data_IF_860500662557
#
_entry.id   IF_860500662557
#
_cell.length_a   1.000
_cell.length_b   1.000
_cell.length_c   1.000
_cell.angle_alpha   90.00
_cell.angle_beta   90.00
_cell.angle_gamma   90.00
#
_symmetry.space_group_name_H-M   'P 1'
#
loop_
_entity.id
_entity.type
_entity.pdbx_description
1 polymer ?
#
# COMPACT_ATOMS: atom_id res chain seq x y z
N UNK A 1 -5.09 32.79 4.59
CA UNK A 1 -5.74 32.40 3.38
C UNK A 1 -5.19 31.17 2.75
N UNK A 2 -5.60 29.90 2.68
CA UNK A 2 -5.05 28.32 2.11
C UNK A 2 -5.31 28.36 0.92
N UNK A 3 -4.46 27.63 0.15
CA UNK A 3 -4.08 27.30 -1.17
C UNK A 3 -4.16 25.90 -0.90
N UNK A 4 -5.10 25.27 -2.24
CA UNK A 4 -5.16 23.84 -1.98
C UNK A 4 -4.80 22.99 -3.58
N UNK A 5 -3.36 23.07 -3.55
CA UNK A 5 -2.43 22.45 -4.59
C UNK A 5 -3.12 21.32 -5.39
N UNK A 6 -3.61 20.75 -6.11
CA UNK A 6 -4.01 19.19 -7.03
C UNK A 6 -2.82 18.87 -7.69
N UNK A 7 -2.64 17.54 -7.51
CA UNK A 7 -1.88 16.73 -8.53
C UNK A 7 -2.82 16.02 -9.64
N UNK A 8 -1.97 16.40 -10.36
CA UNK A 8 -2.17 15.71 -11.74
C UNK A 8 -2.27 13.94 -11.48
N UNK A 9 -2.68 13.58 -12.36
CA UNK A 9 -3.24 11.93 -12.62
C UNK A 9 -1.10 11.20 -13.17
N UNK A 10 -0.77 11.73 -13.71
CA UNK A 10 0.74 11.64 -14.33
C UNK A 10 1.61 11.63 -13.05
N UNK A 11 1.25 12.87 -12.37
CA UNK A 11 2.08 13.33 -11.18
C UNK A 11 2.51 12.45 -10.16
N UNK A 12 0.72 11.84 -9.49
CA UNK A 12 0.86 10.87 -8.35
C UNK A 12 1.56 9.84 -8.81
N UNK A 13 1.70 9.00 -9.92
CA UNK A 13 2.44 7.71 -10.54
C UNK A 13 3.99 8.15 -10.56
N UNK A 14 4.27 9.39 -10.72
CA UNK A 14 5.85 10.11 -10.89
C UNK A 14 6.02 9.84 -9.21
N UNK A 15 5.35 10.77 -8.18
CA UNK A 15 5.85 10.86 -6.90
C UNK A 15 5.62 9.33 -6.30
N UNK A 16 4.90 8.27 -6.31
CA UNK A 16 4.72 6.79 -6.31
C UNK A 16 6.02 6.70 -6.54
N UNK A 17 7.04 6.09 -7.68
CA UNK A 17 8.37 5.97 -7.82
C UNK A 17 9.27 6.84 -7.02
N UNK A 18 9.39 8.36 -7.06
CA UNK A 18 10.23 8.80 -6.75
C UNK A 18 10.50 8.89 -4.99
N UNK A 19 9.16 8.45 -4.38
CA UNK A 19 8.78 8.52 -2.86
C UNK A 19 9.34 6.85 -2.76
N UNK A 20 9.64 5.84 -3.15
CA UNK A 20 10.04 4.81 -2.93
C UNK A 20 10.17 3.72 -1.64
N UNK A 21 11.10 4.62 -1.29
CA UNK A 21 11.59 4.35 0.26
C UNK A 21 10.81 5.24 1.32
N UNK A 22 10.35 5.96 1.06
CA UNK A 22 10.10 7.23 1.86
C UNK A 22 8.35 6.99 2.83
N UNK A 23 8.87 6.04 3.92
CA UNK A 23 7.61 5.95 5.10
C UNK A 23 7.66 7.50 5.64
N UNK A 24 8.58 8.38 5.52
CA UNK A 24 8.18 9.89 6.61
C UNK A 24 7.47 10.52 5.87
N UNK A 25 6.89 11.62 6.32
CA UNK A 25 5.87 12.94 5.83
C UNK A 25 4.70 11.93 5.44
N UNK A 26 3.47 13.33 4.70
CA UNK A 26 2.34 13.05 4.55
C UNK A 26 1.83 12.60 2.93
N UNK A 27 0.60 11.70 2.78
CA UNK A 27 0.40 12.13 1.30
C UNK A 27 -0.96 12.00 1.35
N UNK A 28 -1.55 12.91 0.05
CA UNK A 28 -2.95 13.29 0.27
C UNK A 28 -3.80 12.20 -0.52
N UNK A 29 -4.90 12.34 -0.39
CA UNK A 29 -6.42 11.33 -1.11
C UNK A 29 -6.09 10.82 -2.58
N UNK A 30 -5.39 12.36 -3.19
CA UNK A 30 -5.93 12.07 -4.66
C UNK A 30 -4.49 11.73 -5.02
N UNK A 31 -3.48 11.88 -4.39
CA UNK A 31 -1.99 10.85 -4.82
C UNK A 31 -2.55 9.31 -4.34
N UNK A 32 -2.85 8.89 -3.40
CA UNK A 32 -3.64 7.63 -3.15
C UNK A 32 -4.30 6.80 -4.37
N UNK A 33 -5.69 7.58 -4.40
CA UNK A 33 -6.42 7.40 -5.35
C UNK A 33 -5.67 6.79 -6.55
N UNK A 34 -5.09 8.05 -7.58
CA UNK A 34 -4.42 7.72 -8.30
C UNK A 34 -3.75 6.82 -9.06
N UNK A 35 -2.96 6.52 -7.84
CA UNK A 35 -1.86 5.38 -7.83
C UNK A 35 -2.55 4.10 -7.87
N UNK A 36 -3.60 3.58 -7.28
CA UNK A 36 -4.90 2.40 -6.41
C UNK A 36 -5.30 2.57 -8.30
N UNK A 37 -5.89 3.51 -8.82
CA UNK A 37 -6.27 3.46 -10.09
C UNK A 37 -5.23 3.34 -11.70
N UNK A 38 -4.20 3.70 -11.42
CA UNK A 38 -3.17 2.85 -12.41
C UNK A 38 -2.70 1.56 -11.96
N UNK A 39 -2.28 0.95 -10.40
CA UNK A 39 -2.18 -0.41 -10.35
C UNK A 39 -3.41 -0.79 -11.12
N UNK A 40 -4.71 -0.79 -10.85
CA UNK A 40 -5.57 -1.42 -11.20
C UNK A 40 -5.62 -1.37 -12.55
N UNK A 41 -5.62 -0.67 -13.23
CA UNK A 41 -5.31 -0.35 -14.96
C UNK A 41 -4.32 -1.27 -15.59
N UNK A 42 -3.10 -1.75 -14.69
CA UNK A 42 -1.93 -2.11 -15.17
C UNK A 42 -2.44 -3.35 -14.93
N UNK A 43 -2.74 -3.97 -14.14
CA UNK A 43 -3.25 -5.29 -14.06
C UNK A 43 -4.35 -6.28 -14.61
N UNK A 44 -5.41 -5.06 -15.06
CA UNK A 44 -6.79 -5.30 -15.87
C UNK A 44 -6.02 -5.16 -17.32
N UNK A 45 -5.20 -4.54 -17.55
CA UNK A 45 -5.08 -4.40 -19.44
C UNK A 45 -4.05 -5.53 -19.28
N UNK A 46 -2.93 -5.64 -18.36
CA UNK A 46 -2.11 -6.51 -18.43
C UNK A 46 -2.75 -8.28 -18.79
N UNK A 47 -3.61 -8.80 -17.40
CA UNK A 47 -4.20 -9.96 -17.50
C UNK A 47 -4.80 -9.80 -18.60
N UNK A 48 -5.66 -9.05 -19.10
CA UNK A 48 -6.40 -9.60 -20.15
C UNK A 48 -5.59 -9.36 -21.09
N UNK A 49 -4.65 -8.85 -22.06
CA UNK A 49 -4.06 -9.35 -23.08
C UNK A 49 -3.25 -10.22 -22.82
N UNK A 50 -2.95 -10.94 -21.48
CA UNK A 50 -2.35 -12.36 -21.52
C UNK A 50 -3.22 -13.32 -21.63
N UNK A 51 -4.54 -12.81 -20.95
CA UNK A 51 -5.88 -14.02 -21.95
C UNK A 51 -5.77 -14.31 -22.93
N UNK A 52 -5.89 -12.57 -23.99
CA UNK A 52 -6.41 -13.07 -25.65
C UNK A 52 -5.05 -13.89 -26.13
N UNK A 53 -3.92 -13.76 -25.80
CA UNK A 53 -2.42 -14.73 -25.83
C UNK A 53 -2.86 -15.93 -25.93
N UNK A 54 -3.52 -16.54 -25.24
CA UNK A 54 -3.98 -18.19 -24.95
C UNK A 54 -4.76 -18.27 -26.18
N UNK A 55 -5.97 -17.57 -26.87
CA UNK A 55 -6.65 -18.05 -28.02
C UNK A 55 -5.94 -17.79 -29.30
N UNK A 56 -4.51 -17.52 -28.89
CA UNK A 56 -3.93 -17.63 -30.46
C UNK A 56 -3.11 -18.85 -30.74
N UNK A 57 -3.26 -19.15 -31.31
CA UNK A 57 -2.21 -20.86 -31.84
C UNK A 57 -0.82 -20.45 -31.74
N UNK A 58 -0.12 -21.05 -31.69
CA UNK A 58 1.53 -21.01 -32.14
C UNK A 58 2.00 -20.12 -30.88
N UNK A 59 2.98 -19.21 -31.10
CA UNK A 59 3.22 -18.36 -30.32
C UNK A 59 2.94 -17.77 -28.96
N UNK A 60 1.63 -17.39 -28.75
CA UNK A 60 0.75 -16.94 -28.23
C UNK A 60 0.99 -17.24 -26.59
N UNK A 61 0.43 -18.43 -26.53
CA UNK A 61 0.58 -19.15 -24.97
C UNK A 61 2.14 -18.45 -24.01
N UNK A 62 3.00 -18.72 -25.32
CA UNK A 62 4.42 -17.92 -24.94
C UNK A 62 4.31 -16.93 -24.32
N UNK A 63 3.63 -16.04 -25.02
CA UNK A 63 3.89 -14.83 -24.94
C UNK A 63 2.60 -14.11 -23.39
N UNK A 64 1.60 -14.81 -23.38
CA UNK A 64 1.01 -15.08 -21.94
C UNK A 64 1.60 -14.97 -21.28
N UNK A 65 2.58 -16.58 -20.87
CA UNK A 65 3.45 -16.47 -19.63
C UNK A 65 4.51 -15.49 -19.50
N UNK A 66 5.12 -15.07 -20.80
CA UNK A 66 5.90 -13.85 -20.22
C UNK A 66 5.31 -12.87 -19.74
N UNK A 67 4.17 -12.36 -19.87
CA UNK A 67 3.18 -11.28 -19.83
C UNK A 67 3.11 -11.60 -18.22
N UNK A 68 2.45 -12.73 -17.73
CA UNK A 68 2.26 -13.11 -16.16
C UNK A 68 3.63 -13.07 -15.79
N UNK A 69 4.72 -13.24 -15.94
CA UNK A 69 5.71 -13.32 -15.32
C UNK A 69 5.83 -11.78 -15.08
N UNK A 70 5.99 -11.12 -16.12
CA UNK A 70 6.34 -9.53 -16.43
C UNK A 70 5.44 -9.01 -14.88
N UNK A 71 3.74 -9.52 -14.95
CA UNK A 71 3.04 -9.00 -14.23
C UNK A 71 3.68 -9.34 -12.97
N UNK A 72 3.99 -10.46 -12.52
CA UNK A 72 4.44 -11.09 -11.02
C UNK A 72 5.64 -10.12 -10.31
N UNK A 73 6.71 -9.78 -11.54
CA UNK A 73 7.77 -8.64 -10.94
C UNK A 73 7.50 -7.06 -11.01
N UNK A 74 6.54 -6.63 -11.52
CA UNK A 74 5.48 -5.92 -11.36
C UNK A 74 5.45 -5.58 -10.37
N UNK A 75 4.55 -6.91 -9.87
CA UNK A 75 3.42 -7.32 -8.52
C UNK A 75 5.08 -6.99 -7.34
N UNK A 76 5.91 -7.59 -7.28
CA UNK A 76 7.01 -7.90 -6.18
C UNK A 76 7.16 -6.18 -6.06
N UNK A 77 8.15 -5.58 -7.40
CA UNK A 77 8.34 -3.85 -7.57
C UNK A 77 7.09 -2.92 -6.88
N UNK A 78 6.07 -3.24 -6.98
CA UNK A 78 5.05 -2.53 -6.31
C UNK A 78 4.88 -2.76 -4.64
N UNK A 79 5.72 -3.30 -4.42
CA UNK A 79 5.52 -3.55 -2.24
C UNK A 79 5.53 -2.45 -1.64
N UNK A 80 7.20 -2.49 -1.58
CA UNK A 80 7.26 -1.70 -1.03
C UNK A 80 7.02 0.11 -1.22
N UNK A 81 6.67 0.69 -2.61
CA UNK A 81 6.38 1.94 -2.99
C UNK A 81 4.70 1.81 -2.34
N UNK A 82 3.90 0.89 -2.57
CA UNK A 82 2.06 0.56 -2.26
C UNK A 82 2.32 1.15 -0.57
N UNK A 83 3.28 0.13 0.05
CA UNK A 83 3.46 0.42 1.25
C UNK A 83 3.66 1.55 2.25
N UNK A 84 4.84 1.99 1.72
CA UNK A 84 5.57 3.69 1.69
C UNK A 84 3.86 4.51 1.87
N UNK A 85 3.33 4.61 0.47
CA UNK A 85 2.23 5.27 0.16
C UNK A 85 1.23 5.20 1.21
N UNK A 86 0.59 3.80 1.75
CA UNK A 86 -0.12 3.43 2.55
C UNK A 86 0.10 4.13 4.34
N UNK A 87 1.30 3.98 4.34
CA UNK A 87 1.77 4.74 5.61
C UNK A 87 1.81 6.38 5.40
N UNK A 88 2.43 7.06 4.63
CA UNK A 88 2.36 7.64 4.29
C UNK A 88 0.47 8.79 4.43
N UNK A 89 -0.44 8.11 3.89
CA UNK A 89 -1.81 8.32 4.01
C UNK A 89 -2.38 7.72 5.17
N UNK A 90 -2.00 7.25 6.27
CA UNK A 90 -2.27 6.89 7.93
C UNK A 90 -1.65 8.09 8.41
N UNK A 91 -0.68 8.57 8.65
CA UNK A 91 -0.16 9.65 8.58
C UNK A 91 -0.75 11.15 8.37
N UNK A 92 -1.12 11.08 7.19
CA UNK A 92 -1.77 12.35 6.88
C UNK A 92 -2.92 12.21 7.23
N UNK A 93 -3.61 11.41 8.18
CA UNK A 93 -5.17 11.05 9.24
C UNK A 93 -4.59 11.49 10.41
N UNK A 94 -3.27 11.56 10.71
CA UNK A 94 -2.73 11.39 12.25
C UNK A 94 -3.15 9.47 13.11
N UNK A 95 -3.02 8.58 12.14
CA UNK A 95 -2.57 7.45 12.47
C UNK A 95 -1.16 6.82 13.05
N UNK A 96 -0.53 5.84 13.23
CA UNK A 96 0.31 5.25 13.40
C UNK A 96 0.58 4.47 12.00
N UNK A 97 2.14 3.71 11.98
CA UNK A 97 2.14 2.84 10.88
C UNK A 97 2.41 1.62 11.19
N UNK A 98 1.61 1.33 12.09
CA UNK A 98 1.05 0.03 12.68
C UNK A 98 0.77 -0.50 12.48
N UNK A 99 -1.20 0.17 12.16
CA UNK A 99 -1.93 -0.09 11.21
C UNK A 99 -1.77 -1.17 9.78
N UNK A 100 -0.95 -0.56 8.98
CA UNK A 100 -1.09 -0.65 7.69
C UNK A 100 0.27 -1.84 7.84
N UNK A 101 1.15 -1.61 8.31
CA UNK A 101 1.86 -2.71 8.84
C UNK A 101 1.50 -4.04 9.09
N UNK A 102 0.13 -4.04 10.02
CA UNK A 102 0.10 -5.49 10.75
C UNK A 102 -1.31 -5.98 9.77
N UNK A 103 -1.76 -4.92 8.74
CA UNK A 103 -2.54 -5.29 7.35
C UNK A 103 -1.53 -6.02 6.70
N UNK A 104 -0.47 -5.24 6.42
CA UNK A 104 0.19 -6.02 5.08
C UNK A 104 0.52 -7.65 6.38
N UNK A 105 0.99 -7.46 7.05
CA UNK A 105 2.05 -8.88 7.48
C UNK A 105 1.10 -9.95 7.82
N UNK A 106 -0.48 -9.58 8.01
CA UNK A 106 -1.33 -10.58 8.23
C UNK A 106 -2.00 -10.97 6.80
N UNK A 107 -1.99 -10.03 6.00
CA UNK A 107 -1.85 -10.68 4.48
C UNK A 107 -1.03 -11.34 3.55
N UNK A 108 0.15 -11.37 4.06
CA UNK A 108 1.52 -12.15 3.47
C UNK A 108 1.15 -13.57 4.66
N UNK A 109 0.88 -13.74 5.63
CA UNK A 109 0.41 -15.03 6.29
C UNK A 109 -0.07 -15.78 5.72
N UNK A 110 -1.69 -15.08 5.98
CA UNK A 110 -2.76 -16.07 5.02
C UNK A 110 -2.73 -16.29 3.81
N UNK A 111 -1.71 -15.55 2.32
CA UNK A 111 -1.75 -16.11 1.30
C UNK A 111 -0.56 -17.48 1.12
N UNK A 112 0.34 -17.07 1.96
CA UNK A 112 1.33 -18.40 2.43
C UNK A 112 0.41 -19.36 3.26
N UNK A 113 -0.49 -19.23 4.12
CA UNK A 113 -1.38 -20.10 4.29
C UNK A 113 -2.26 -21.35 3.23
N UNK A 114 -2.45 -20.23 2.94
CA UNK A 114 -3.79 -20.34 1.79
C UNK A 114 -2.93 -21.18 0.13
N UNK A 115 -1.80 -20.81 0.22
CA UNK A 115 -0.89 -21.15 -0.98
C UNK A 115 -0.35 -22.52 -1.16
N UNK A 116 0.08 -22.95 0.57
CA UNK A 116 0.23 -23.78 1.14
C UNK A 116 -0.21 -24.85 1.29
N UNK A 117 -1.97 -24.71 1.65
CA UNK A 117 -2.72 -25.94 2.11
C UNK A 117 -3.09 -26.68 0.60
N UNK A 118 -2.84 -28.09 0.03
CA UNK A 118 -3.11 -28.62 -0.32
C UNK A 118 -4.77 -28.73 -0.87
N UNK A 119 -5.21 -28.49 -2.15
CA UNK A 119 -6.24 -29.15 -2.44
C UNK A 119 -6.78 -31.17 -2.10
N UNK A 120 -7.16 -31.22 -1.53
CA UNK A 120 -7.19 -32.65 -1.54
C UNK A 120 -7.87 -33.20 -2.72
N UNK A 121 -7.00 -33.34 -3.88
CA UNK A 121 -7.07 -34.03 -4.74
C UNK A 121 -6.22 -35.34 -4.67
N UNK A 122 -7.71 -36.50 -4.16
CA UNK A 122 -7.53 -37.86 -3.97
C UNK A 122 -7.39 -38.00 -5.24
N UNK A 123 -6.28 -38.04 -6.08
CA UNK A 123 -5.36 -38.80 -7.08
C UNK A 123 -6.02 -40.62 -6.39
N UNK A 124 -7.07 -41.11 -6.30
CA UNK A 124 -7.46 -42.58 -6.42
C UNK A 124 -6.69 -43.42 -7.82
N UNK A 125 -5.58 -44.40 -7.18
CA UNK A 125 -4.59 -44.92 -8.12
C UNK A 125 -5.20 -46.51 -7.63
N UNK A 126 -6.03 -47.12 -8.86
CA UNK A 126 -5.93 -48.29 -8.46
C UNK A 126 -5.04 -49.49 -8.88
N UNK A 127 -4.10 -50.03 -8.08
CA UNK A 127 -3.23 -50.67 -8.35
C UNK A 127 -3.50 -51.86 -8.14
N UNK A 128 -3.65 -53.25 -9.04
CA UNK A 128 -4.76 -54.64 -8.81
C UNK A 128 -5.53 -54.69 -7.83
N UNK A 129 -6.29 -53.98 -7.63
CA UNK A 129 -7.59 -54.09 -7.04
C UNK A 129 -7.30 -53.52 -5.38
N UNK A 130 -6.21 -52.70 -4.88
CA UNK A 130 -5.58 -52.05 -4.01
C UNK A 130 -5.94 -50.57 -4.19
N UNK A 131 -6.77 -49.94 -3.55
CA UNK A 131 -6.87 -48.26 -3.77
C UNK A 131 -5.56 -47.86 -3.01
N UNK A 132 -4.56 -47.67 -3.92
CA UNK A 132 -3.52 -46.48 -3.08
C UNK A 132 -3.65 -45.52 -3.10
N UNK A 133 -4.25 -44.20 -1.96
CA UNK A 133 -3.66 -42.56 -2.04
C UNK A 133 -1.90 -42.67 -2.06
N UNK A 134 -1.69 -41.74 -2.32
CA UNK A 134 -0.70 -41.90 -2.31
C UNK A 134 -0.52 -40.34 -2.18
N UNK A 135 -0.51 -40.09 -0.82
CA UNK A 135 -0.49 -38.89 -0.04
C UNK A 135 1.11 -38.16 0.10
N UNK A 136 1.34 -37.77 -0.74
CA UNK A 136 2.86 -37.19 -0.90
C UNK A 136 3.11 -35.70 -0.74
N UNK A 137 2.28 -34.82 0.37
CA UNK A 137 2.54 -33.58 0.74
C UNK A 137 3.02 -33.54 2.09
N UNK A 138 3.47 -32.09 2.18
CA UNK A 138 3.28 -31.64 3.39
C UNK A 138 2.01 -31.07 3.83
N UNK A 139 1.59 -31.99 4.85
CA UNK A 139 0.34 -31.92 5.54
C UNK A 139 0.17 -30.76 6.37
N UNK A 140 -0.65 -30.02 6.59
CA UNK A 140 -0.86 -28.75 7.38
C UNK A 140 -1.83 -29.23 8.31
N UNK A 141 -2.29 -30.73 8.01
CA UNK A 141 -3.29 -30.95 8.98
C UNK A 141 -3.59 -30.45 10.69
N UNK A 142 -2.50 -30.29 11.11
CA UNK A 142 -2.17 -29.75 12.33
C UNK A 142 -2.84 -28.27 12.84
N UNK A 143 -2.48 -27.54 11.61
CA UNK A 143 -3.55 -26.01 11.11
C UNK A 143 -5.05 -26.51 11.19
N UNK A 144 -5.82 -25.83 11.93
CA UNK A 144 -7.39 -26.09 11.77
C UNK A 144 -7.90 -25.42 11.06
N UNK A 145 -9.05 -25.69 10.41
CA UNK A 145 -9.84 -25.26 9.11
C UNK A 145 -10.28 -23.53 9.70
N UNK A 146 -10.81 -23.74 10.93
CA UNK A 146 -11.34 -22.94 11.79
C UNK A 146 -10.40 -21.63 11.98
N UNK A 147 -8.98 -21.77 11.43
CA UNK A 147 -8.00 -21.08 11.96
C UNK A 147 -7.76 -20.33 10.50
N UNK A 148 -7.94 -20.95 9.48
CA UNK A 148 -7.83 -20.15 8.06
C UNK A 148 -9.06 -19.25 8.07
N UNK A 149 -10.30 -19.37 8.16
CA UNK A 149 -11.51 -18.66 8.25
C UNK A 149 -11.03 -17.75 9.15
N UNK A 150 -10.90 -17.97 10.56
CA UNK A 150 -10.84 -16.42 11.10
C UNK A 150 -9.35 -15.61 10.92
N UNK A 151 -8.16 -15.83 10.25
CA UNK A 151 -7.38 -15.27 9.67
C UNK A 151 -8.05 -14.48 8.19
N UNK A 152 -8.70 -15.38 7.69
CA UNK A 152 -9.64 -14.58 6.20
C UNK A 152 -10.63 -13.33 6.87
N UNK A 153 -11.19 -13.88 7.62
CA UNK A 153 -11.91 -12.82 8.71
C UNK A 153 -11.30 -11.45 9.34
N UNK A 154 -10.21 -11.47 10.08
CA UNK A 154 -9.31 -10.60 10.56
C UNK A 154 -8.79 -9.50 9.06
N UNK A 155 -8.37 -10.63 8.04
CA UNK A 155 -7.48 -9.79 6.87
C UNK A 155 -8.39 -8.95 6.21
N UNK A 156 -9.77 -9.39 6.46
CA UNK A 156 -10.79 -8.78 5.65
C UNK A 156 -10.95 -7.41 6.59
N UNK A 157 -11.52 -7.61 7.79
CA UNK A 157 -11.68 -6.62 8.97
C UNK A 157 -10.69 -5.67 8.21
N UNK A 158 -9.08 -6.14 8.39
CA UNK A 158 -8.46 -4.84 8.68
C UNK A 158 -8.25 -3.79 7.03
N UNK A 159 -8.46 -4.68 6.42
CA UNK A 159 -8.30 -4.27 5.15
C UNK A 159 -9.93 -3.05 4.81
N UNK A 160 -10.87 -3.58 5.15
CA UNK A 160 -11.83 -2.50 5.31
C UNK A 160 -11.75 -0.67 6.48
N UNK A 161 -11.10 -1.25 6.91
CA UNK A 161 -10.11 -0.36 8.30
C UNK A 161 -9.20 0.39 7.25
N UNK A 162 -8.44 -0.21 6.59
CA UNK A 162 -7.24 0.81 5.74
C UNK A 162 -7.80 1.60 4.50
N UNK A 163 -8.80 1.08 3.87
CA UNK A 163 -10.07 1.69 3.06
C UNK A 163 -10.81 2.57 3.44
N UNK A 164 -11.13 2.66 4.86
CA UNK A 164 -12.02 3.36 5.35
C UNK A 164 -10.63 4.73 5.59
N UNK A 165 -9.86 4.39 6.35
CA UNK A 165 -8.85 5.72 6.14
C UNK A 165 -8.23 6.40 5.25
N UNK A 166 -7.84 5.55 4.15
CA UNK A 166 -7.73 6.19 2.67
C UNK A 166 -8.60 6.79 2.08
N UNK A 167 -9.88 6.58 2.67
CA UNK A 167 -10.89 7.41 2.27
C UNK A 167 -11.39 8.83 2.99
N UNK A 168 -10.87 9.25 4.23
CA UNK A 168 -11.11 10.11 5.06
C UNK A 168 -10.24 11.31 4.50
N UNK A 169 -10.91 12.66 4.40
CA UNK A 169 -10.20 13.61 4.61
C UNK A 169 -8.84 14.30 5.23
N UNK A 170 -7.99 14.79 4.39
CA UNK A 170 -6.56 15.25 4.78
C UNK A 170 -7.07 16.26 5.94
N UNK A 171 -6.38 15.60 7.59
CA UNK A 171 -6.45 17.40 8.66
C UNK A 171 -5.47 18.51 8.10
N UNK A 172 -6.40 19.43 8.55
CA UNK A 172 -5.45 21.05 8.40
C UNK A 172 -4.18 21.39 8.94
N UNK A 173 -4.45 21.02 10.05
CA UNK A 173 -3.39 21.22 11.10
C UNK A 173 -2.19 20.35 11.05
N UNK A 174 -0.59 20.91 11.11
CA UNK A 174 0.54 20.75 11.57
C UNK A 174 0.28 19.01 12.35
N UNK A 175 0.43 18.07 11.99
CA UNK A 175 0.66 17.04 12.83
C UNK A 175 2.41 16.66 13.16
N UNK A 176 2.18 15.73 13.87
CA UNK A 176 3.75 15.18 14.23
C UNK A 176 4.75 14.27 12.97
N UNK A 177 3.67 14.13 11.94
CA UNK A 177 4.59 13.68 10.26
C UNK A 177 4.68 14.78 9.44
N UNK A 178 4.18 16.33 9.96
CA UNK A 178 5.12 17.23 8.98
C UNK A 178 2.93 18.10 8.45
N UNK A 179 3.23 18.72 7.95
CA UNK A 179 2.75 19.72 7.20
C UNK A 179 1.94 19.56 6.49
N UNK A 180 0.26 20.13 6.42
CA UNK A 180 -0.44 19.36 5.46
C UNK A 180 -0.28 19.72 3.90
N UNK A 181 -0.52 18.38 3.28
CA UNK A 181 -0.16 18.65 1.68
C UNK A 181 -1.10 19.52 1.37
N UNK A 182 -2.67 19.53 1.83
CA UNK A 182 -3.74 19.80 1.07
C UNK A 182 -3.41 21.07 1.33
N UNK A 183 -3.44 21.68 2.71
CA UNK A 183 -3.49 23.24 3.68
C UNK A 183 -2.42 23.79 3.38
N UNK A 184 -2.21 24.80 2.74
CA UNK A 184 -0.43 25.62 2.31
C UNK A 184 -1.15 26.75 2.69
N UNK A 185 -0.28 27.81 3.51
CA UNK A 185 -0.44 29.03 4.25
C UNK A 185 -0.33 29.58 2.57
N UNK A 186 -1.14 30.51 2.18
CA UNK A 186 -0.95 31.99 1.24
C UNK A 186 0.38 32.71 1.99
N UNK A 187 1.80 32.37 1.83
CA UNK A 187 2.52 33.34 1.59
C UNK A 187 3.91 32.36 2.23
N UNK A 188 3.84 31.40 2.27
CA UNK A 188 4.57 30.10 2.75
C UNK A 188 4.63 29.69 1.25
N UNK A 189 5.09 29.99 -0.06
CA UNK A 189 4.82 29.86 -1.32
C UNK A 189 6.86 29.03 -1.44
N UNK A 190 6.84 28.14 -0.61
CA UNK A 190 7.90 27.05 -1.23
C UNK A 190 6.92 26.15 -2.14
N UNK A 191 6.71 26.32 -3.14
CA UNK A 191 5.89 25.84 -3.98
C UNK A 191 6.66 23.97 -3.71
N UNK A 192 6.11 23.18 -3.81
CA UNK A 192 6.12 21.77 -3.21
C UNK A 192 8.09 21.83 -3.06
N UNK A 193 8.83 21.87 -2.63
CA UNK A 193 10.36 22.01 -2.16
C UNK A 193 10.67 20.14 -3.14
N UNK A 194 10.35 19.99 -4.23
CA UNK A 194 11.68 18.95 -4.75
C UNK A 194 12.83 18.96 -5.01
N UNK A 195 13.55 20.53 -4.01
CA UNK A 195 14.62 20.24 -4.04
C UNK A 195 15.55 20.21 -2.49
N UNK A 196 14.28 19.78 -1.38
CA UNK A 196 14.99 19.56 -0.45
C UNK A 196 15.02 18.33 -0.06
N UNK A 197 15.11 17.13 -0.88
CA UNK A 197 15.73 15.98 -0.48
C UNK A 197 16.56 15.30 -0.55
N UNK A 198 17.76 16.07 0.33
CA UNK A 198 19.08 15.46 0.37
C UNK A 198 19.46 15.71 2.55
N UNK A 199 19.98 14.90 2.20
CA UNK A 199 19.71 14.89 4.53
C UNK A 199 20.80 16.15 4.75
N UNK A 200 20.63 16.58 5.91
CA UNK A 200 21.28 16.96 6.59
C UNK A 200 20.63 17.28 8.29
N UNK A 201 21.75 16.62 9.54
CA UNK A 201 20.62 17.27 10.83
C UNK A 201 20.62 18.32 11.03
N UNK A 202 20.95 19.46 10.31
CA UNK A 202 20.29 20.82 10.40
C UNK A 202 18.74 21.16 10.78
N UNK A 203 17.91 19.94 10.05
CA UNK A 203 16.98 20.24 10.00
C UNK A 203 15.65 19.96 11.67
N UNK A 204 16.75 19.17 12.39
CA UNK A 204 15.70 19.54 14.08
C UNK A 204 16.13 20.27 14.29
N UNK A 205 17.01 21.28 14.41
CA UNK A 205 17.34 22.87 15.28
C UNK A 205 16.51 23.86 14.33
N UNK A 206 16.20 23.77 13.29
CA UNK A 206 15.04 24.65 12.71
C UNK A 206 13.87 24.30 12.52
N UNK A 207 13.46 22.79 12.86
CA UNK A 207 11.92 22.15 13.46
C UNK A 207 11.76 22.59 14.65
N UNK A 208 12.81 22.69 15.65
CA UNK A 208 12.42 23.08 17.44
C UNK A 208 12.42 24.30 17.24
N UNK A 209 13.13 25.53 16.59
CA UNK A 209 12.77 27.07 16.35
C UNK A 209 11.57 27.12 16.06
N UNK A 210 10.98 26.52 15.04
CA UNK A 210 9.55 26.38 14.42
C UNK A 210 8.81 26.23 15.50
N UNK A 211 8.49 25.13 16.01
CA UNK A 211 7.82 24.42 17.28
C UNK A 211 7.80 25.63 18.63
N UNK A 212 9.05 25.77 18.93
CA UNK A 212 9.11 26.97 19.90
C UNK A 212 8.51 28.17 19.82
N UNK A 213 8.12 28.78 18.17
CA UNK A 213 7.74 30.23 17.99
C UNK A 213 6.19 29.34 17.84
N UNK A 214 5.79 28.49 17.35
CA UNK A 214 4.18 28.00 17.15
C UNK A 214 3.34 28.16 18.61
N UNK A 215 4.35 27.20 19.62
CA UNK A 215 3.70 27.30 20.96
C UNK A 215 3.63 28.97 21.54
N UNK A 216 4.32 29.50 21.25
CA UNK A 216 4.60 30.73 22.00
C UNK A 216 3.10 31.66 21.36
N UNK A 217 2.64 31.37 20.33
CA UNK A 217 1.46 31.72 19.35
C UNK A 217 0.48 30.98 19.54
N UNK A 218 0.32 29.93 19.75
CA UNK A 218 -0.80 29.10 20.66
C UNK A 218 -0.91 29.28 21.81
N UNK A 219 -0.25 30.05 22.26
CA UNK A 219 -0.02 30.35 23.73
C UNK A 219 -0.04 31.99 24.05
N UNK A 220 -0.13 32.48 23.20
CA UNK A 220 -0.56 33.93 22.91
C UNK A 220 -1.94 34.19 22.46
N UNK A 221 -3.02 33.85 22.03
CA UNK A 221 -4.33 32.89 21.11
C UNK A 221 -5.36 32.68 22.11
N UNK A 222 -4.87 31.58 23.21
CA UNK A 222 -5.31 31.27 24.35
C UNK A 222 -5.66 32.15 25.16
N UNK A 223 -5.08 33.70 25.40
CA UNK A 223 -5.53 34.30 26.00
C UNK A 223 -6.33 35.58 25.58
N UNK A 224 -6.66 35.12 24.41
CA UNK A 224 -7.84 36.24 23.39
C UNK A 224 -9.14 36.02 23.89
N UNK A 225 -9.53 35.12 24.27
CA UNK A 225 -11.38 34.82 24.92
C UNK A 225 -11.20 34.68 26.37
#
# INVERSE_FOLDING_TARGET
>A
MYVTPKVGFVEAYKYFWLNYFNFKGRSRRSEYWWVALWNFLIYVVTFFIAFLCFFIPGAGPILGVILVILIFLYALATIIPNLALQVRRFHDVGFSMWIPMISFIVSIIYNIISDLSPDEDISEGNINGVDTKVTGNLNFDFIPDWLGYTLLSLTIILNIVCLIIALLDSKEQVNKYGPSPKYIEAGHDKGFPNDELKDDASNEESFTSYETSQQKQIEQDSYKY
#
